data_IF_260067146763
#
_entry.id   IF_260067146763
#
_cell.length_a   1.000
_cell.length_b   1.000
_cell.length_c   1.000
_cell.angle_alpha   90.00
_cell.angle_beta   90.00
_cell.angle_gamma   90.00
#
_symmetry.space_group_name_H-M   'P 1'
#
loop_
_entity.id
_entity.type
_entity.pdbx_description
1 polymer ?
#
# COMPACT_ATOMS: atom_id res chain seq x y z
N UNK A 1 -15.81 -47.12 1.65
CA UNK A 1 -14.85 -46.79 2.30
C UNK A 1 -14.93 -44.74 2.24
N UNK A 2 -15.75 -44.18 2.54
CA UNK A 2 -15.96 -42.49 2.54
C UNK A 2 -15.19 -41.88 3.33
N UNK A 3 -14.58 -41.34 2.84
CA UNK A 3 -14.09 -39.88 3.07
C UNK A 3 -13.92 -38.58 2.35
N UNK A 4 -14.99 -37.97 2.29
CA UNK A 4 -15.00 -36.82 2.34
C UNK A 4 -14.37 -35.48 2.51
N UNK A 5 -13.43 -34.97 1.80
CA UNK A 5 -13.30 -33.18 2.34
C UNK A 5 -13.27 -32.30 0.87
N UNK A 6 -14.00 -31.77 1.07
CA UNK A 6 -14.24 -30.98 0.07
C UNK A 6 -13.69 -29.70 0.72
N UNK A 7 -14.07 -28.32 -0.75
CA UNK A 7 -13.90 -26.98 0.07
C UNK A 7 -12.67 -26.63 -0.34
N UNK A 8 -12.08 -26.45 -1.66
CA UNK A 8 -11.04 -25.77 -2.29
C UNK A 8 -11.32 -24.11 -2.68
N UNK A 9 -12.87 -23.79 -2.27
CA UNK A 9 -13.41 -22.62 -3.34
C UNK A 9 -13.94 -20.88 -2.63
N UNK A 10 -13.78 -21.18 -0.47
CA UNK A 10 -14.34 -20.28 -0.54
C UNK A 10 -13.16 -19.04 0.25
N UNK A 11 -11.91 -19.32 -0.17
CA UNK A 11 -11.30 -18.58 0.50
C UNK A 11 -10.86 -16.97 -0.89
N UNK A 12 -11.45 -17.18 -2.20
CA UNK A 12 -11.23 -16.23 -3.02
C UNK A 12 -12.17 -14.99 -3.08
N UNK A 13 -13.82 -15.12 -1.66
CA UNK A 13 -15.11 -14.37 -1.98
C UNK A 13 -14.83 -13.59 -0.92
N UNK A 14 -13.77 -13.42 0.30
CA UNK A 14 -13.26 -12.52 1.01
C UNK A 14 -13.00 -11.25 1.13
N UNK A 15 -11.85 -10.80 0.63
CA UNK A 15 -10.98 -10.05 0.07
C UNK A 15 -12.00 -8.25 -0.38
N UNK A 16 -13.14 -8.71 -1.31
CA UNK A 16 -13.71 -7.84 -1.54
C UNK A 16 -14.54 -6.65 -0.55
N UNK A 17 -15.14 -7.11 0.48
CA UNK A 17 -15.72 -6.42 1.28
C UNK A 17 -14.94 -5.40 2.04
N UNK A 18 -14.17 -5.70 2.66
CA UNK A 18 -13.30 -4.58 3.40
C UNK A 18 -12.55 -3.70 1.87
N UNK A 19 -12.47 -4.06 1.10
CA UNK A 19 -12.08 -2.96 0.12
C UNK A 19 -13.01 -1.95 -0.72
N UNK A 20 -14.13 -2.81 -0.65
CA UNK A 20 -15.62 -1.66 -0.61
C UNK A 20 -16.16 -1.05 -0.04
N UNK A 21 -15.86 -1.83 1.55
CA UNK A 21 -16.27 -0.84 2.51
C UNK A 21 -15.34 0.61 2.72
N UNK A 22 -14.15 0.94 2.44
CA UNK A 22 -13.10 1.64 2.21
C UNK A 22 -13.25 2.21 0.89
N UNK A 23 -14.24 1.94 -0.08
CA UNK A 23 -14.44 2.59 -1.04
C UNK A 23 -15.76 3.41 -0.99
N UNK A 24 -16.50 2.69 -0.38
CA UNK A 24 -17.78 3.64 -0.20
C UNK A 24 -17.57 4.36 0.97
N UNK A 25 -16.73 3.99 2.14
CA UNK A 25 -16.64 5.48 2.95
C UNK A 25 -16.01 6.49 2.10
N UNK A 26 -15.28 6.19 1.76
CA UNK A 26 -14.61 7.42 0.97
C UNK A 26 -15.49 8.26 -0.13
N UNK A 27 -16.59 7.85 -0.48
CA UNK A 27 -16.98 8.04 -1.90
C UNK A 27 -18.31 8.97 -0.86
N UNK A 28 -18.76 8.30 0.20
CA UNK A 28 -19.51 9.13 1.21
C UNK A 28 -19.00 10.27 1.68
N UNK A 29 -17.30 10.09 2.18
CA UNK A 29 -16.70 11.46 1.98
C UNK A 29 -17.29 12.29 1.75
N UNK A 30 -16.57 12.34 -0.14
CA UNK A 30 -16.66 12.40 -0.95
C UNK A 30 -17.56 13.51 -1.03
N UNK A 31 -18.65 12.78 -0.98
CA UNK A 31 -20.36 13.42 -0.90
C UNK A 31 -20.83 14.59 -0.19
N UNK A 32 -20.40 14.16 0.93
CA UNK A 32 -20.49 15.16 2.55
C UNK A 32 -19.87 16.12 2.42
N UNK A 33 -18.42 16.22 1.79
CA UNK A 33 -17.69 17.39 1.56
C UNK A 33 -18.55 18.54 0.46
N UNK A 34 -18.52 17.57 -0.49
CA UNK A 34 -19.31 18.34 -1.62
C UNK A 34 -20.42 19.21 -1.24
N UNK A 35 -21.32 18.15 -0.19
CA UNK A 35 -22.24 19.12 0.22
C UNK A 35 -22.55 20.52 0.94
N UNK A 36 -21.01 20.10 2.01
CA UNK A 36 -21.04 20.97 2.99
C UNK A 36 -20.27 22.24 2.11
N UNK A 37 -20.02 22.69 1.05
CA UNK A 37 -19.38 23.80 0.20
C UNK A 37 -20.48 24.86 0.16
N UNK A 38 -21.93 24.47 0.05
CA UNK A 38 -22.63 25.04 0.04
C UNK A 38 -22.77 25.95 1.39
N UNK A 39 -23.28 25.19 1.91
CA UNK A 39 -23.21 26.07 3.33
C UNK A 39 -22.21 26.42 4.21
N UNK A 40 -20.66 26.57 3.80
CA UNK A 40 -19.67 27.40 4.01
C UNK A 40 -19.74 28.24 2.99
N UNK A 41 -20.05 28.38 1.81
CA UNK A 41 -20.56 29.45 0.46
C UNK A 41 -21.00 30.59 1.04
N UNK A 42 -22.54 30.04 1.62
CA UNK A 42 -23.72 30.62 1.98
C UNK A 42 -23.17 31.19 3.28
N UNK A 43 -22.90 30.70 4.47
CA UNK A 43 -21.97 31.31 5.43
C UNK A 43 -21.32 32.84 5.40
N UNK A 44 -20.56 32.57 4.34
CA UNK A 44 -19.54 33.39 3.75
C UNK A 44 -19.45 34.70 3.14
N UNK A 45 -20.16 35.65 2.93
CA UNK A 45 -20.68 36.66 2.26
C UNK A 45 -18.73 37.44 2.40
N UNK A 46 -18.15 37.31 3.48
CA UNK A 46 -16.90 38.00 3.21
C UNK A 46 -15.74 37.39 3.41
N UNK A 47 -14.32 37.21 3.11
CA UNK A 47 -13.22 36.57 3.16
C UNK A 47 -12.75 36.83 4.72
N UNK A 48 -13.36 36.16 5.66
CA UNK A 48 -12.77 36.24 7.03
C UNK A 48 -11.62 34.90 6.93
N UNK A 49 -10.50 34.75 8.20
CA UNK A 49 -9.67 33.91 8.51
C UNK A 49 -10.57 32.57 8.52
N UNK A 50 -11.02 32.26 9.30
CA UNK A 50 -12.04 31.47 9.76
C UNK A 50 -12.86 30.89 8.68
N UNK A 51 -12.95 31.81 8.00
CA UNK A 51 -14.39 30.69 7.07
C UNK A 51 -12.73 30.53 5.84
N UNK A 52 -11.61 30.38 5.81
CA UNK A 52 -10.63 29.94 4.83
C UNK A 52 -10.47 28.58 5.40
N UNK A 53 -10.49 28.40 6.75
CA UNK A 53 -9.62 27.65 7.61
C UNK A 53 -11.08 26.61 7.45
N UNK A 54 -12.06 27.13 7.31
CA UNK A 54 -13.36 26.04 6.96
C UNK A 54 -13.22 25.12 5.72
N UNK A 55 -12.88 26.32 4.37
CA UNK A 55 -13.02 25.51 3.23
C UNK A 55 -11.43 24.94 3.44
N UNK A 56 -10.62 25.09 3.70
CA UNK A 56 -9.17 24.39 3.50
C UNK A 56 -9.45 22.98 4.29
N UNK A 57 -9.82 22.97 5.37
CA UNK A 57 -10.42 21.49 5.92
C UNK A 57 -11.84 20.71 5.40
N UNK A 58 -12.73 21.21 4.59
CA UNK A 58 -13.26 20.54 3.28
C UNK A 58 -12.42 20.20 2.17
N UNK A 59 -11.53 20.93 1.81
CA UNK A 59 -10.77 20.75 -0.04
C UNK A 59 -9.72 19.56 0.92
N UNK A 60 -9.01 19.95 1.82
CA UNK A 60 -7.76 18.51 2.42
C UNK A 60 -8.87 17.39 2.29
N UNK A 61 -9.68 17.35 3.10
CA UNK A 61 -10.88 16.24 3.29
C UNK A 61 -11.42 15.58 1.34
N UNK A 62 -11.68 16.78 0.62
CA UNK A 62 -11.87 16.17 -0.60
C UNK A 62 -10.47 15.99 -1.32
N UNK A 63 -9.09 16.33 -1.06
CA UNK A 63 -7.84 15.74 -1.93
C UNK A 63 -7.66 14.65 -0.79
N UNK A 64 -7.66 14.19 0.45
CA UNK A 64 -7.46 12.95 0.97
C UNK A 64 -9.02 12.03 0.31
N UNK A 65 -9.69 12.41 -0.01
CA UNK A 65 -10.74 11.14 -0.58
C UNK A 65 -10.34 10.75 -2.21
N UNK A 66 -10.63 11.49 -2.72
CA UNK A 66 -9.49 12.02 -4.32
C UNK A 66 -8.35 10.78 -4.28
N UNK A 67 -7.49 11.33 -3.08
CA UNK A 67 -6.28 10.11 -2.90
C UNK A 67 -6.51 8.55 -2.83
N UNK A 68 -7.65 8.70 -1.95
CA UNK A 68 -7.76 7.19 -1.85
C UNK A 68 -8.62 6.25 -2.82
N UNK A 69 -9.39 7.09 -3.70
CA UNK A 69 -10.03 6.41 -4.69
C UNK A 69 -9.03 6.78 -5.73
N UNK A 70 -8.40 7.55 -6.57
CA UNK A 70 -7.16 7.56 -7.30
C UNK A 70 -6.34 5.97 -6.94
N UNK A 71 -5.89 5.89 -5.62
CA UNK A 71 -5.10 4.61 -5.25
C UNK A 71 -5.89 2.95 -5.42
N UNK A 72 -6.90 3.33 -5.04
CA UNK A 72 -7.95 2.02 -5.50
C UNK A 72 -7.99 1.87 -7.12
N UNK A 73 -8.20 2.83 -8.02
CA UNK A 73 -8.22 2.31 -9.31
C UNK A 73 -7.16 2.30 -9.75
N UNK A 74 -5.66 2.24 -9.28
CA UNK A 74 -4.43 2.33 -9.65
C UNK A 74 -3.87 1.48 -9.35
N UNK A 75 -4.59 0.78 -8.75
CA UNK A 75 -4.04 -0.46 -7.71
C UNK A 75 -2.64 -0.28 -7.00
N UNK A 76 -2.21 1.03 -6.61
CA UNK A 76 -0.91 1.18 -6.21
C UNK A 76 -1.08 2.08 -4.68
N UNK A 77 -0.68 1.19 -3.91
CA UNK A 77 -1.18 1.88 -2.59
C UNK A 77 0.00 3.03 -1.80
N UNK A 78 -0.80 4.25 -2.54
CA UNK A 78 0.08 5.21 -1.88
C UNK A 78 -0.88 5.74 -0.12
N UNK A 79 0.15 4.55 0.53
CA UNK A 79 -0.61 4.51 2.03
C UNK A 79 -0.53 5.91 2.61
N UNK A 80 0.68 6.17 2.75
CA UNK A 80 1.74 7.36 3.47
C UNK A 80 1.45 8.53 3.48
N UNK A 81 1.11 8.92 2.20
CA UNK A 81 0.47 10.20 1.64
C UNK A 81 -1.47 10.36 1.80
N UNK A 82 -1.74 9.43 1.85
CA UNK A 82 -3.12 9.07 2.11
C UNK A 82 -3.63 9.68 3.42
N UNK A 83 -2.66 8.51 4.38
CA UNK A 83 -2.99 8.32 5.73
C UNK A 83 -2.36 9.87 6.49
N UNK A 84 -1.35 10.39 5.62
CA UNK A 84 -0.92 12.11 6.49
C UNK A 84 -2.19 13.30 5.99
N UNK A 85 -3.07 12.79 4.90
CA UNK A 85 -4.19 13.98 4.45
C UNK A 85 -5.16 14.02 5.31
N UNK A 86 -5.73 12.21 5.55
CA UNK A 86 -6.59 11.88 6.31
C UNK A 86 -6.70 12.71 7.55
N UNK A 87 -5.29 12.21 8.40
CA UNK A 87 -5.34 12.41 9.65
C UNK A 87 -5.02 14.07 9.55
N UNK A 88 -5.14 15.33 8.89
CA UNK A 88 -4.83 16.14 8.51
C UNK A 88 -6.59 16.60 8.66
N UNK A 89 -7.18 16.15 7.79
CA UNK A 89 -8.77 16.55 7.81
C UNK A 89 -9.42 16.00 8.65
N UNK A 90 -8.88 14.82 9.30
CA UNK A 90 -9.57 14.29 10.79
C UNK A 90 -9.42 15.54 11.65
N UNK A 91 -8.34 15.87 12.03
CA UNK A 91 -8.12 16.82 12.85
C UNK A 91 -8.23 18.57 12.70
N UNK A 92 -8.76 18.80 11.48
CA UNK A 92 -9.10 19.50 11.12
C UNK A 92 -10.84 19.63 11.25
N UNK A 93 -11.30 18.72 11.38
CA UNK A 93 -12.88 18.30 11.54
C UNK A 93 -12.93 18.62 13.17
N UNK A 94 -11.95 17.93 13.76
CA UNK A 94 -12.36 17.71 15.19
C UNK A 94 -11.98 19.45 15.67
N UNK A 95 -11.16 20.07 15.26
CA UNK A 95 -10.58 21.77 15.71
C UNK A 95 -12.08 22.46 15.12
N UNK A 96 -12.81 22.63 14.38
CA UNK A 96 -13.30 23.17 13.46
C UNK A 96 -14.68 22.79 14.30
N UNK A 97 -15.43 21.24 14.73
CA UNK A 97 -16.37 21.39 15.41
C UNK A 97 -16.47 21.50 16.93
N UNK A 98 -15.09 21.05 17.35
CA UNK A 98 -14.69 22.44 18.88
C UNK A 98 -15.00 23.52 18.58
N UNK A 99 -15.01 24.30 17.69
CA UNK A 99 -15.23 25.87 17.54
C UNK A 99 -16.04 26.02 17.70
N UNK A 100 -17.09 25.60 16.48
CA UNK A 100 -18.74 25.49 16.41
C UNK A 100 -19.40 25.44 18.21
N UNK A 101 -18.83 24.49 18.63
CA UNK A 101 -19.60 23.92 19.90
C UNK A 101 -19.15 24.56 21.49
N UNK A 102 -18.25 24.52 21.21
CA UNK A 102 -17.61 25.83 22.49
C UNK A 102 -17.56 26.90 22.08
N UNK A 103 -17.82 27.81 21.09
CA UNK A 103 -17.61 29.27 20.91
C UNK A 103 -18.62 29.68 19.56
N UNK A 104 -19.87 28.96 19.49
CA UNK A 104 -20.72 29.29 18.61
C UNK A 104 -21.46 30.80 18.15
N UNK A 105 -21.34 31.27 19.12
CA UNK A 105 -21.50 33.06 19.02
C UNK A 105 -20.42 33.86 18.36
N UNK A 106 -19.15 33.47 18.79
CA UNK A 106 -17.87 33.79 18.44
C UNK A 106 -17.82 33.47 17.31
N UNK A 107 -18.08 32.41 17.34
CA UNK A 107 -17.78 31.56 15.32
C UNK A 107 -18.63 32.00 14.44
N UNK A 108 -19.72 32.76 14.44
CA UNK A 108 -20.60 33.11 13.89
C UNK A 108 -20.24 35.42 13.53
N UNK A 109 -19.35 35.28 15.08
CA UNK A 109 -19.16 37.06 14.73
C UNK A 109 -17.42 36.76 14.03
N UNK A 110 -17.28 35.86 14.09
CA UNK A 110 -15.36 35.97 13.04
C UNK A 110 -16.07 35.37 11.86
N UNK A 111 -17.45 34.41 11.25
CA UNK A 111 -17.74 35.11 9.86
C UNK A 111 -18.22 36.04 9.33
N UNK A 112 -18.73 37.08 10.12
CA UNK A 112 -18.92 38.28 9.77
C UNK A 112 -20.23 37.99 8.82
N UNK A 113 -21.07 37.32 8.91
CA UNK A 113 -22.25 37.04 7.99
C UNK A 113 -23.12 38.32 7.97
N UNK A 114 -23.75 39.04 7.10
CA UNK A 114 -24.83 39.75 6.78
C UNK A 114 -26.49 39.12 6.91
N UNK A 115 -26.27 37.85 7.12
CA UNK A 115 -28.00 37.53 6.64
C UNK A 115 -28.58 37.16 8.38
N UNK A 116 -29.49 36.99 8.10
CA UNK A 116 -30.83 37.14 9.68
C UNK A 116 -30.30 35.90 10.26
N UNK A 117 -30.20 36.43 11.94
CA UNK A 117 -29.47 35.62 12.81
C UNK A 117 -30.39 34.28 12.47
N UNK A 118 -31.61 33.86 12.50
CA UNK A 118 -31.89 32.68 12.22
C UNK A 118 -31.07 31.74 11.37
N UNK A 119 -31.08 32.45 10.06
CA UNK A 119 -30.41 31.35 9.20
C UNK A 119 -29.03 31.03 9.57
N UNK A 120 -28.17 32.26 9.84
CA UNK A 120 -27.11 32.10 10.54
C UNK A 120 -26.82 31.12 11.37
N UNK A 121 -27.84 30.36 12.22
CA UNK A 121 -27.98 29.13 13.11
C UNK A 121 -28.51 27.93 12.15
N UNK A 122 -29.25 28.08 11.63
CA UNK A 122 -29.57 26.71 10.78
C UNK A 122 -28.83 26.53 9.98
N UNK A 123 -27.43 27.50 8.80
CA UNK A 123 -26.51 27.46 8.68
C UNK A 123 -25.16 26.69 9.14
N UNK A 124 -25.01 27.15 10.53
CA UNK A 124 -24.21 26.85 11.33
C UNK A 124 -24.36 25.58 12.28
N UNK A 125 -25.78 25.34 12.48
CA UNK A 125 -26.01 23.90 12.58
C UNK A 125 -26.17 22.82 11.73
N UNK A 126 -26.14 23.07 10.65
CA UNK A 126 -26.46 22.28 9.49
C UNK A 126 -24.41 21.89 9.39
N UNK A 127 -23.89 22.64 9.03
CA UNK A 127 -22.51 22.81 8.99
C UNK A 127 -22.02 21.89 9.66
N UNK A 128 -22.13 22.18 11.49
CA UNK A 128 -21.83 21.67 12.31
C UNK A 128 -22.02 19.94 12.32
N UNK A 129 -23.31 19.86 12.06
CA UNK A 129 -23.88 18.58 12.26
C UNK A 129 -23.14 17.78 10.78
N UNK A 130 -22.98 18.63 9.86
CA UNK A 130 -21.14 18.14 8.56
C UNK A 130 -20.13 17.63 9.29
N UNK A 131 -19.67 18.64 9.90
CA UNK A 131 -18.54 18.15 10.35
C UNK A 131 -18.36 17.28 10.84
N UNK A 132 -19.16 17.08 12.03
CA UNK A 132 -19.24 15.84 12.80
C UNK A 132 -19.23 14.74 12.08
N UNK A 133 -20.51 14.58 10.98
CA UNK A 133 -20.71 13.51 10.15
C UNK A 133 -19.31 13.03 9.29
N UNK A 134 -19.15 13.90 8.89
CA UNK A 134 -17.56 13.70 8.20
C UNK A 134 -16.26 13.42 9.30
N UNK A 135 -16.10 14.00 10.49
CA UNK A 135 -15.29 13.20 11.39
C UNK A 135 -15.46 12.04 11.69
N UNK A 136 -16.66 11.30 11.83
CA UNK A 136 -17.47 10.11 12.15
C UNK A 136 -16.33 9.11 10.78
N UNK A 137 -17.04 9.49 9.71
CA UNK A 137 -16.71 8.70 8.46
C UNK A 137 -15.51 8.67 8.10
N UNK A 138 -14.90 9.45 8.36
CA UNK A 138 -13.35 9.74 8.13
C UNK A 138 -12.34 9.04 8.86
N UNK A 139 -12.20 9.22 10.56
CA UNK A 139 -12.00 7.88 11.45
C UNK A 139 -12.60 6.74 10.89
N UNK A 140 -13.44 6.03 10.55
CA UNK A 140 -13.82 4.79 10.35
C UNK A 140 -13.29 4.65 8.67
N UNK A 141 -12.86 5.10 7.96
CA UNK A 141 -12.19 5.02 6.57
C UNK A 141 -10.77 4.63 7.17
N UNK A 142 -10.22 5.63 7.90
CA UNK A 142 -9.18 5.63 8.44
C UNK A 142 -8.61 4.20 9.17
N UNK A 143 -9.38 4.31 9.93
CA UNK A 143 -9.03 2.72 10.32
C UNK A 143 -9.65 1.17 10.07
N UNK A 144 -10.50 1.68 8.89
CA UNK A 144 -11.19 0.79 7.65
C UNK A 144 -9.04 0.27 7.09
N UNK A 145 -8.97 1.49 6.01
CA UNK A 145 -7.92 1.36 5.83
C UNK A 145 -6.58 0.56 6.36
N UNK A 146 -6.51 1.49 7.30
CA UNK A 146 -5.05 -0.14 8.37
C UNK A 146 -5.50 -1.22 8.82
N UNK A 147 -6.90 -1.67 8.83
CA UNK A 147 -7.44 -2.60 8.45
C UNK A 147 -6.92 -3.71 7.56
N UNK A 148 -7.33 -3.14 6.13
CA UNK A 148 -6.67 -3.16 5.32
C UNK A 148 -5.54 -3.34 5.02
N UNK A 149 -4.44 -2.72 5.32
CA UNK A 149 -2.81 -2.37 4.98
C UNK A 149 -2.34 -3.31 6.19
N UNK A 150 -3.06 -3.99 7.25
CA UNK A 150 -2.19 -5.22 7.91
C UNK A 150 -2.79 -6.20 7.33
N UNK A 151 -3.87 -6.43 6.45
CA UNK A 151 -4.35 -7.84 5.86
C UNK A 151 -3.65 -7.98 4.97
N UNK A 152 -3.47 -6.88 4.13
CA UNK A 152 -1.98 -7.28 3.14
C UNK A 152 -0.64 -7.31 3.28
N UNK A 153 -0.40 -6.47 4.28
CA UNK A 153 1.06 -7.09 4.91
C UNK A 153 1.35 -8.43 4.97
N UNK A 154 0.38 -9.20 5.73
CA UNK A 154 0.39 -10.52 6.12
C UNK A 154 0.30 -11.28 4.67
N UNK A 155 -0.52 -10.77 4.14
CA UNK A 155 -0.60 -11.72 2.58
C UNK A 155 0.74 -12.03 1.96
N UNK A 156 1.04 -10.75 2.34
CA UNK A 156 2.56 -10.46 1.42
C UNK A 156 3.43 -11.17 2.13
N UNK A 157 3.60 -11.03 3.38
CA UNK A 157 4.49 -11.64 4.22
C UNK A 157 4.42 -13.29 4.19
N UNK A 158 2.92 -13.91 3.93
CA UNK A 158 3.15 -15.25 4.03
C UNK A 158 3.54 -16.14 2.40
N UNK A 159 3.04 -15.13 1.62
CA UNK A 159 3.48 -15.03 0.30
C UNK A 159 4.72 -15.12 0.19
N UNK A 160 5.44 -14.44 0.75
CA UNK A 160 6.98 -14.13 0.63
C UNK A 160 7.91 -15.54 1.21
N UNK A 161 6.97 -15.80 2.54
CA UNK A 161 8.14 -17.15 3.13
C UNK A 161 7.50 -18.43 1.87
N UNK A 162 6.37 -18.77 1.56
CA UNK A 162 6.41 -19.66 0.55
C UNK A 162 7.04 -19.67 -0.47
N UNK A 163 7.38 -18.55 -1.12
CA UNK A 163 8.32 -18.07 -2.65
C UNK A 163 9.95 -18.82 -1.65
N UNK A 164 10.07 -18.07 -0.40
CA UNK A 164 11.31 -18.98 -0.19
C UNK A 164 11.08 -20.15 0.33
N UNK A 165 10.43 -20.91 0.94
CA UNK A 165 10.60 -22.26 0.87
C UNK A 165 10.26 -23.03 -0.61
N UNK A 166 9.60 -22.59 -1.12
CA UNK A 166 10.19 -22.78 -2.38
C UNK A 166 11.26 -22.93 -3.08
N UNK A 167 12.01 -21.74 -3.11
CA UNK A 167 13.46 -21.54 -3.50
C UNK A 167 14.47 -22.41 -2.61
N UNK A 168 13.82 -22.74 -1.87
CA UNK A 168 15.02 -23.42 -0.70
C UNK A 168 14.91 -25.01 -0.93
N UNK A 169 13.57 -25.78 -1.19
CA UNK A 169 13.43 -26.43 -1.83
C UNK A 169 13.97 -27.05 -3.66
N UNK A 170 13.46 -26.12 -4.32
CA UNK A 170 14.58 -26.35 -5.44
C UNK A 170 16.05 -26.37 -5.37
N UNK A 171 16.43 -25.45 -4.42
CA UNK A 171 18.19 -25.21 -4.26
C UNK A 171 18.54 -26.84 -3.88
N UNK A 172 17.99 -27.40 -2.98
CA UNK A 172 18.09 -28.75 -2.53
C UNK A 172 18.25 -29.52 -3.22
N UNK A 173 17.29 -29.47 -4.49
CA UNK A 173 17.16 -30.11 -5.52
C UNK A 173 18.20 -30.49 -6.47
N UNK A 174 18.00 -28.87 -6.75
CA UNK A 174 19.46 -28.94 -7.66
C UNK A 174 21.25 -29.10 -7.22
N UNK A 175 21.19 -28.97 -5.98
CA UNK A 175 22.60 -29.71 -5.40
C UNK A 175 22.41 -30.88 -5.08
N UNK A 176 21.57 -31.40 -5.12
CA UNK A 176 21.61 -32.78 -4.88
C UNK A 176 21.80 -33.45 -6.64
N UNK A 177 20.98 -33.44 -7.24
CA UNK A 177 21.56 -33.12 -9.02
C UNK A 177 22.64 -33.41 -9.34
N UNK A 178 23.58 -32.32 -9.08
CA UNK A 178 25.01 -31.62 -9.17
C UNK A 178 25.69 -33.07 -8.28
N UNK A 179 25.48 -33.06 -6.74
CA UNK A 179 25.85 -34.05 -6.19
C UNK A 179 26.05 -35.51 -7.12
N UNK A 180 24.33 -36.03 -7.33
CA UNK A 180 24.53 -37.26 -8.50
C UNK A 180 25.21 -37.35 -9.75
N UNK A 181 25.66 -35.80 -10.32
CA UNK A 181 26.17 -35.49 -11.30
C UNK A 181 28.04 -36.15 -11.81
N UNK A 182 28.13 -35.54 -10.35
CA UNK A 182 29.45 -35.27 -9.80
C UNK A 182 30.35 -36.51 -9.37
N UNK A 183 29.00 -37.39 -8.60
CA UNK A 183 29.60 -39.03 -8.61
C UNK A 183 29.08 -39.86 -9.50
N UNK A 184 28.51 -39.66 -10.54
CA UNK A 184 28.47 -40.15 -11.82
C UNK A 184 29.45 -39.72 -12.42
N UNK A 185 30.04 -38.83 -12.77
CA UNK A 185 31.39 -38.14 -13.50
C UNK A 185 32.66 -38.83 -13.24
N UNK A 186 32.79 -38.95 -11.71
CA UNK A 186 34.18 -39.40 -10.97
C UNK A 186 34.33 -41.17 -11.68
N UNK A 187 33.61 -42.06 -12.17
CA UNK A 187 34.05 -43.48 -12.91
C UNK A 187 34.32 -43.04 -14.11
N UNK A 188 34.06 -41.92 -14.79
CA UNK A 188 34.51 -41.58 -16.16
C UNK A 188 35.58 -41.05 -16.22
N UNK A 189 36.22 -40.18 -15.09
CA UNK A 189 37.42 -39.60 -14.69
C UNK A 189 38.56 -40.64 -14.54
N UNK A 190 38.39 -41.11 -13.53
CA UNK A 190 38.91 -42.32 -12.88
C UNK A 190 39.67 -43.57 -13.97
N UNK A 191 38.76 -43.61 -15.18
CA UNK A 191 38.70 -44.25 -16.23
C UNK A 191 39.68 -43.57 -17.15
N UNK A 192 39.71 -42.70 -17.66
CA UNK A 192 40.53 -41.73 -18.35
C UNK A 192 41.63 -41.87 -17.56
N UNK A 193 41.75 -41.23 -16.77
CA UNK A 193 42.95 -41.20 -15.83
C UNK A 193 44.22 -42.17 -15.48
N UNK A 194 43.37 -43.40 -15.08
CA UNK A 194 44.23 -45.03 -15.41
C UNK A 194 44.34 -45.03 -16.85
N UNK A 195 43.93 -44.76 -17.95
CA UNK A 195 44.11 -44.86 -19.29
C UNK A 195 44.97 -43.77 -20.23
N UNK A 196 45.29 -42.67 -19.81
CA UNK A 196 46.37 -41.27 -19.74
C UNK A 196 47.52 -42.09 -19.21
N UNK A 197 47.40 -42.68 -17.77
CA UNK A 197 48.56 -43.05 -17.20
C UNK A 197 49.31 -44.16 -17.82
N UNK A 198 48.65 -44.95 -18.26
CA UNK A 198 49.00 -46.11 -18.80
C UNK A 198 49.57 -45.96 -20.36
N UNK A 199 48.89 -44.98 -21.06
CA UNK A 199 49.77 -44.45 -22.09
C UNK A 199 50.94 -43.97 -22.35
N UNK A 200 50.92 -42.85 -20.92
CA UNK A 200 52.10 -42.03 -20.94
C UNK A 200 53.57 -42.56 -20.38
N UNK A 201 53.69 -43.86 -19.73
CA UNK A 201 54.56 -44.72 -19.20
C UNK A 201 55.65 -45.44 -20.41
N UNK A 202 55.18 -45.13 -22.05
CA UNK A 202 55.67 -45.62 -23.28
C UNK A 202 56.62 -44.58 -24.14
N UNK A 203 56.13 -42.96 -23.20
CA UNK A 203 57.21 -42.61 -24.78
C UNK A 203 57.96 -41.57 -23.90
N UNK A 204 59.37 -41.94 -24.36
CA UNK A 204 60.50 -41.26 -24.27
C UNK A 204 60.24 -39.62 -24.64
N UNK A 205 60.05 -38.54 -24.93
CA UNK A 205 59.66 -37.61 -25.66
C UNK A 205 61.61 -37.08 -25.41
N UNK A 206 61.40 -37.23 -26.99
CA UNK A 206 63.43 -36.52 -27.17
C UNK A 206 62.75 -35.32 -27.54
N UNK A 207 63.55 -34.62 -26.44
CA UNK A 207 63.68 -32.91 -26.75
C UNK A 207 64.76 -32.49 -28.09
N UNK A 208 64.16 -31.78 -28.81
CA UNK A 208 65.14 -31.73 -30.02
C UNK A 208 65.15 -30.16 -29.93
N UNK A 209 66.52 -29.75 -29.23
CA UNK A 209 67.09 -28.58 -29.10
C UNK A 209 67.00 -27.51 -30.24
N UNK A 210 66.26 -27.25 -30.68
CA UNK A 210 66.22 -25.22 -31.54
C UNK A 210 67.37 -24.84 -30.59
N UNK A 211 68.69 -24.54 -31.02
CA UNK A 211 69.13 -23.61 -30.61
C UNK A 211 69.82 -22.75 -32.16
N UNK A 212 69.24 -21.47 -32.48
CA UNK A 212 69.93 -21.25 -34.00
C UNK A 212 69.55 -19.83 -33.76
N UNK A 213 70.08 -18.85 -32.91
CA UNK A 213 70.75 -17.65 -33.26
C UNK A 213 72.08 -17.57 -34.68
N UNK A 214 71.77 -16.14 -34.79
CA UNK A 214 72.76 -15.63 -36.06
C UNK A 214 73.15 -16.22 -36.97
N UNK A 215 72.87 -15.81 -38.49
CA UNK A 215 73.05 -13.59 -38.76
C UNK A 215 73.01 -13.73 -40.41
N UNK A 216 73.30 -12.07 -40.66
CA UNK A 216 72.80 -12.25 -42.02
C UNK A 216 71.81 -11.84 -43.06
#
# INVERSE_FOLDING_TARGET
>A
MASATGNHSSLRSSCSFPNLLVWLLNLSLLALSAAAVGPVLLLRPRPTPFGWALVSVHATTILSTLSALCAHLTHRPRLAAHAALAVAALSGHALASAAFFLRLDGSLELIGSNRDRREQLVLAFLEEVLLLAMFLVQAMALAATCVVSRRWEQEYREAETEKAAVARKRGRKMARVQAESAAAAEPGVKAVDEKVMRSSSGKKVHWANDDGFEEC
#
